data_IF_034173985745
#
_entry.id   IF_034173985745
#
_cell.length_a   1.000
_cell.length_b   1.000
_cell.length_c   1.000
_cell.angle_alpha   90.00
_cell.angle_beta   90.00
_cell.angle_gamma   90.00
#
_symmetry.space_group_name_H-M   'P 1'
#
loop_
_entity.id
_entity.type
_entity.pdbx_description
1 polymer ?
#
# COMPACT_ATOMS: atom_id res chain seq x y z
N UNK A 1 -26.16 -12.06 -32.01
CA UNK A 1 -24.95 -11.42 -31.65
C UNK A 1 -24.79 -9.89 -31.51
N UNK A 2 -25.86 -8.74 -31.42
CA UNK A 2 -26.51 -7.66 -31.21
C UNK A 2 -25.67 -7.12 -29.51
N UNK A 3 -26.74 -8.12 -28.56
CA UNK A 3 -26.67 -7.91 -27.54
C UNK A 3 -25.32 -7.99 -26.33
N UNK A 4 -24.35 -9.05 -27.04
CA UNK A 4 -23.17 -9.22 -27.08
C UNK A 4 -22.04 -8.21 -27.01
N UNK A 5 -22.47 -7.18 -28.10
CA UNK A 5 -21.64 -6.06 -28.51
C UNK A 5 -21.80 -5.00 -27.33
N UNK A 6 -22.98 -4.90 -26.78
CA UNK A 6 -23.35 -4.13 -25.82
C UNK A 6 -23.13 -4.38 -24.45
N UNK A 7 -23.26 -4.87 -24.33
CA UNK A 7 -22.19 -5.92 -23.00
C UNK A 7 -21.04 -5.87 -23.18
N UNK A 8 -20.09 -6.17 -23.70
CA UNK A 8 -18.38 -5.74 -24.21
C UNK A 8 -18.88 -3.80 -23.73
N UNK A 9 -19.35 -3.51 -24.46
CA UNK A 9 -18.77 -2.08 -24.44
C UNK A 9 -18.75 -1.24 -23.34
N UNK A 10 -20.37 -1.67 -22.81
CA UNK A 10 -20.52 -1.73 -21.06
C UNK A 10 -19.10 -1.85 -20.00
N UNK A 11 -18.97 -3.07 -20.46
CA UNK A 11 -17.68 -3.56 -19.40
C UNK A 11 -16.49 -2.99 -19.54
N UNK A 12 -16.14 -2.64 -20.95
CA UNK A 12 -14.96 -1.45 -20.71
C UNK A 12 -15.18 -0.21 -20.11
N UNK A 13 -16.29 0.30 -20.00
CA UNK A 13 -16.21 1.82 -19.96
C UNK A 13 -15.96 1.59 -18.03
N UNK A 14 -16.34 0.43 -17.22
CA UNK A 14 -16.18 0.08 -15.86
C UNK A 14 -14.41 0.63 -15.71
N UNK A 15 -13.70 -0.08 -16.50
CA UNK A 15 -12.20 -0.42 -16.36
C UNK A 15 -11.58 1.15 -16.36
N UNK A 16 -12.25 2.11 -16.48
CA UNK A 16 -11.78 3.42 -16.95
C UNK A 16 -11.59 4.37 -15.41
N UNK A 17 -12.69 3.39 -14.12
CA UNK A 17 -12.62 4.26 -12.93
C UNK A 17 -11.36 4.04 -11.86
N UNK A 18 -10.03 3.77 -12.83
CA UNK A 18 -8.91 3.44 -12.07
C UNK A 18 -8.82 4.89 -11.74
N UNK A 19 -9.04 5.25 -10.39
CA UNK A 19 -8.34 6.82 -9.36
C UNK A 19 -7.07 6.47 -9.25
N UNK A 20 -6.34 6.71 -10.05
CA UNK A 20 -4.89 6.99 -9.43
C UNK A 20 -4.77 7.91 -8.49
N UNK A 21 -4.95 7.44 -7.49
CA UNK A 21 -5.20 8.18 -6.26
C UNK A 21 -3.81 9.61 -5.97
N UNK A 22 -4.12 10.46 -6.42
CA UNK A 22 -3.13 11.86 -6.37
C UNK A 22 -2.87 11.89 -5.04
N UNK A 23 -1.65 11.33 -4.84
CA UNK A 23 -1.30 11.40 -3.14
C UNK A 23 -0.46 12.97 -2.73
N UNK A 24 -1.45 13.56 -2.40
CA UNK A 24 -1.10 15.12 -2.24
C UNK A 24 -0.47 15.00 -0.95
N UNK A 25 0.82 14.63 -0.90
CA UNK A 25 1.58 14.70 0.65
C UNK A 25 1.54 16.31 1.15
N UNK A 26 1.92 16.56 2.31
CA UNK A 26 1.70 17.46 3.30
C UNK A 26 2.82 17.73 4.18
N UNK A 27 3.97 18.33 4.04
CA UNK A 27 4.97 18.21 5.29
C UNK A 27 4.58 17.88 6.32
N UNK A 28 3.49 19.07 6.46
CA UNK A 28 2.99 19.19 7.72
C UNK A 28 2.17 18.18 8.61
N UNK A 29 1.39 17.31 7.78
CA UNK A 29 0.73 15.76 7.67
C UNK A 29 1.71 14.62 8.17
N UNK A 30 2.95 15.10 7.23
CA UNK A 30 4.28 14.16 7.79
C UNK A 30 4.74 13.83 9.45
N UNK A 31 4.67 15.58 9.54
CA UNK A 31 5.42 15.30 10.75
C UNK A 31 4.13 15.30 11.74
N UNK A 32 3.69 15.26 11.61
CA UNK A 32 2.43 15.52 13.32
C UNK A 32 2.12 13.66 12.75
N UNK A 33 2.68 12.66 11.86
CA UNK A 33 2.90 11.12 12.12
C UNK A 33 0.88 11.05 11.56
N UNK A 34 0.64 12.01 10.85
CA UNK A 34 -0.63 11.55 9.68
C UNK A 34 -1.03 11.20 8.78
N UNK A 35 -1.87 10.07 8.32
CA UNK A 35 -1.67 9.88 7.19
C UNK A 35 -1.87 10.71 6.16
N UNK A 36 -1.66 11.05 4.45
CA UNK A 36 -2.00 11.68 3.37
C UNK A 36 -3.25 11.48 3.52
N UNK A 37 -3.74 13.12 3.02
CA UNK A 37 -5.28 12.60 2.77
C UNK A 37 -5.89 11.73 1.51
N UNK A 38 -6.71 10.79 1.62
CA UNK A 38 -7.04 9.54 0.96
C UNK A 38 -6.42 8.86 0.77
N UNK A 39 -5.30 8.58 1.49
CA UNK A 39 -4.62 7.23 2.21
C UNK A 39 -5.40 6.15 2.97
N UNK A 40 -5.95 5.58 2.35
CA UNK A 40 -7.25 3.94 2.56
C UNK A 40 -5.97 2.76 2.99
N UNK A 41 -4.98 2.76 2.76
CA UNK A 41 -4.10 1.75 2.95
C UNK A 41 -3.35 1.98 4.45
N UNK A 42 -3.12 1.27 5.55
CA UNK A 42 -2.49 1.92 6.87
C UNK A 42 -0.87 1.54 6.15
N UNK A 43 -0.56 2.94 7.29
CA UNK A 43 1.06 2.60 6.89
C UNK A 43 1.60 2.17 7.64
N UNK A 44 3.37 1.02 6.84
CA UNK A 44 4.19 0.66 7.61
C UNK A 44 4.03 1.46 8.81
N UNK A 45 4.11 0.50 9.69
CA UNK A 45 4.71 0.95 11.05
C UNK A 45 5.78 0.55 12.17
N UNK A 46 6.83 1.30 11.99
CA UNK A 46 8.19 0.87 12.23
C UNK A 46 7.85 0.58 14.33
N UNK A 47 8.28 -0.92 14.05
CA UNK A 47 8.27 -1.37 15.70
C UNK A 47 9.81 -1.05 16.07
N UNK A 48 10.74 -1.51 15.49
CA UNK A 48 12.02 -1.78 16.41
C UNK A 48 12.92 -2.00 14.91
N UNK A 49 13.76 -1.26 15.33
CA UNK A 49 15.86 -0.87 14.47
C UNK A 49 16.11 -2.56 15.14
N UNK A 50 16.76 -3.88 14.13
CA UNK A 50 16.90 -4.67 14.49
C UNK A 50 18.88 -4.28 14.97
N UNK A 51 19.40 -3.55 13.63
CA UNK A 51 20.34 -2.91 13.18
C UNK A 51 20.45 -1.86 12.31
N UNK A 52 21.59 -1.16 11.92
CA UNK A 52 21.63 0.04 11.23
C UNK A 52 20.96 -0.58 9.92
N UNK A 53 20.43 -1.93 9.47
CA UNK A 53 20.60 -2.29 8.03
C UNK A 53 19.24 -3.13 8.06
N UNK A 54 18.53 -2.90 9.39
CA UNK A 54 17.60 -3.82 9.59
C UNK A 54 16.59 -3.58 10.17
N UNK A 55 15.19 -3.43 9.63
CA UNK A 55 13.97 -2.73 10.44
C UNK A 55 12.70 -3.72 10.74
N UNK A 56 12.36 -3.89 12.08
CA UNK A 56 10.90 -4.89 11.83
C UNK A 56 9.86 -3.89 11.65
N UNK A 57 9.06 -4.18 10.81
CA UNK A 57 7.96 -3.52 10.34
C UNK A 57 6.66 -4.02 10.78
N UNK A 58 5.28 -3.55 11.39
CA UNK A 58 4.22 -4.02 11.62
C UNK A 58 3.52 -3.68 10.19
N UNK A 59 3.26 -4.21 9.27
CA UNK A 59 2.40 -4.31 8.00
C UNK A 59 1.91 -5.40 7.40
N UNK A 60 1.04 -5.27 6.31
CA UNK A 60 0.46 -6.27 5.73
C UNK A 60 1.49 -6.40 4.30
N UNK A 61 1.88 -7.94 3.93
CA UNK A 61 2.66 -7.87 3.10
C UNK A 61 1.81 -8.49 1.54
N UNK A 62 0.44 -8.02 1.57
CA UNK A 62 -0.53 -8.35 0.44
C UNK A 62 -1.78 -7.07 1.23
N UNK A 63 -2.81 -6.69 0.31
CA UNK A 63 -4.07 -6.06 0.67
C UNK A 63 -4.51 -7.07 1.31
N UNK A 64 -5.00 -8.66 0.95
CA UNK A 64 -5.61 -9.73 1.36
C UNK A 64 -5.40 -10.27 2.64
N UNK A 65 -3.94 -9.94 3.30
CA UNK A 65 -3.26 -10.73 3.91
C UNK A 65 -3.31 -9.65 5.63
N UNK A 66 -3.26 -10.54 6.89
CA UNK A 66 -3.32 -9.82 8.09
C UNK A 66 -1.94 -9.24 7.86
N UNK A 67 -1.98 -8.51 9.13
CA UNK A 67 -0.89 -7.16 9.32
C UNK A 67 -0.14 -8.27 10.32
N UNK A 68 1.45 -8.16 9.91
CA UNK A 68 2.31 -9.17 10.98
C UNK A 68 3.45 -7.94 10.74
N UNK A 69 4.25 -8.63 12.09
CA UNK A 69 5.57 -8.14 12.29
C UNK A 69 6.34 -9.12 11.21
N UNK A 70 7.37 -7.53 9.95
CA UNK A 70 8.40 -8.47 8.78
C UNK A 70 9.42 -7.61 9.50
N UNK A 71 10.33 -8.16 9.22
CA UNK A 71 12.09 -8.25 8.62
C UNK A 71 11.97 -7.45 7.74
N UNK A 72 12.41 -6.10 7.77
CA UNK A 72 12.61 -5.66 6.17
C UNK A 72 14.47 -4.68 6.04
N UNK A 73 15.33 -5.60 5.17
CA UNK A 73 16.38 -4.96 4.86
C UNK A 73 16.18 -4.05 4.15
N UNK A 74 16.93 -2.58 4.81
CA UNK A 74 16.41 -1.46 4.49
C UNK A 74 17.38 -0.80 3.17
N UNK A 75 18.16 -1.73 2.65
CA UNK A 75 18.70 -0.72 1.47
C UNK A 75 18.04 -1.66 0.30
N UNK A 76 17.57 -2.92 0.35
CA UNK A 76 17.01 -3.90 -0.74
C UNK A 76 15.85 -3.50 -0.38
N UNK A 77 15.01 -3.06 0.46
CA UNK A 77 13.77 -3.14 0.71
C UNK A 77 13.02 -4.83 1.12
N UNK A 78 13.54 -5.76 1.17
CA UNK A 78 13.29 -6.94 1.02
C UNK A 78 12.72 -7.40 2.56
N UNK A 79 11.44 -8.06 2.31
CA UNK A 79 11.04 -8.54 3.76
C UNK A 79 10.71 -9.94 3.86
N UNK A 80 11.18 -10.71 5.15
CA UNK A 80 11.51 -11.92 5.47
C UNK A 80 10.85 -11.59 7.23
N UNK A 81 10.02 -13.11 7.21
CA UNK A 81 9.76 -13.39 8.56
C UNK A 81 11.09 -12.85 9.63
N UNK A 82 10.79 -12.47 10.45
CA UNK A 82 11.49 -12.35 11.71
C UNK A 82 11.36 -13.49 12.33
N UNK A 83 13.08 -14.08 12.29
CA UNK A 83 13.24 -15.14 13.17
C UNK A 83 13.49 -14.94 14.36
#
# INVERSE_FOLDING_TARGET
MKQYRVLIAVACLWSTAVIAQKKDFDDKDLMAGRAPKNFYNQLPNVVKWVDDERVILFTKAHPDSAAKNWLMDVKSGKMSEPT
#
